data_IF_513677423560
#
_entry.id   IF_513677423560
#
_cell.length_a   1.000
_cell.length_b   1.000
_cell.length_c   1.000
_cell.angle_alpha   90.00
_cell.angle_beta   90.00
_cell.angle_gamma   90.00
#
_symmetry.space_group_name_H-M   'P 1'
#
loop_
_entity.id
_entity.type
_entity.pdbx_description
1 polymer ?
#
# COMPACT_ATOMS: atom_id res chain seq x y z
N UNK A 1 29.80 21.10 -36.53
CA UNK A 1 29.33 19.83 -35.93
C UNK A 1 29.39 19.66 -34.94
N UNK A 2 29.93 20.68 -33.60
CA UNK A 2 29.97 20.66 -32.20
C UNK A 2 29.03 21.45 -31.58
N UNK A 3 28.08 22.26 -31.96
CA UNK A 3 26.60 22.67 -31.62
C UNK A 3 25.44 21.49 -31.32
N UNK A 4 25.53 20.50 -31.91
CA UNK A 4 24.72 19.15 -32.11
C UNK A 4 24.94 18.53 -30.88
N UNK A 5 26.23 18.31 -31.00
CA UNK A 5 26.47 17.53 -29.72
C UNK A 5 26.37 17.90 -28.21
N UNK A 6 26.42 19.43 -27.69
CA UNK A 6 26.27 20.20 -26.78
C UNK A 6 24.66 20.40 -26.65
N UNK A 7 23.76 20.30 -27.59
CA UNK A 7 22.06 20.09 -27.36
C UNK A 7 21.71 19.06 -26.95
N UNK A 8 22.26 18.01 -27.87
CA UNK A 8 22.17 16.32 -27.65
C UNK A 8 22.11 16.37 -26.19
N UNK A 9 23.40 16.38 -25.74
CA UNK A 9 24.08 16.25 -24.00
C UNK A 9 23.00 16.84 -23.23
N UNK A 10 22.44 18.28 -23.31
CA UNK A 10 21.69 18.49 -22.75
C UNK A 10 20.33 18.39 -22.89
N UNK A 11 19.66 17.60 -23.71
CA UNK A 11 18.07 16.98 -23.66
C UNK A 11 18.66 15.89 -23.00
N UNK A 12 19.77 15.03 -23.27
CA UNK A 12 20.10 13.78 -22.68
C UNK A 12 19.79 13.68 -20.87
N UNK A 13 20.72 15.21 -20.41
CA UNK A 13 20.35 15.28 -19.39
C UNK A 13 19.23 15.70 -18.66
N UNK A 14 18.44 16.46 -19.64
CA UNK A 14 17.15 17.16 -19.11
C UNK A 14 16.05 15.71 -19.26
N UNK A 15 16.14 14.97 -20.10
CA UNK A 15 15.34 13.17 -19.95
C UNK A 15 16.20 12.44 -18.58
N UNK A 16 17.20 12.42 -18.73
CA UNK A 16 17.55 11.83 -17.10
C UNK A 16 16.97 12.46 -15.71
N UNK A 17 17.36 13.55 -15.80
CA UNK A 17 16.49 14.72 -14.61
C UNK A 17 14.94 14.16 -14.87
N UNK A 18 14.30 14.17 -15.66
CA UNK A 18 13.08 14.35 -15.49
C UNK A 18 12.79 12.65 -15.26
N UNK A 19 13.66 11.47 -15.41
CA UNK A 19 13.57 10.47 -14.89
C UNK A 19 13.72 9.96 -13.36
N UNK A 20 14.85 10.56 -12.98
CA UNK A 20 14.69 11.06 -11.52
C UNK A 20 13.76 11.24 -10.86
N UNK A 21 13.60 12.87 -11.02
CA UNK A 21 12.11 13.26 -10.18
C UNK A 21 10.71 12.70 -10.89
N UNK A 22 10.58 11.53 -11.83
CA UNK A 22 9.31 10.81 -12.06
C UNK A 22 9.54 9.57 -10.59
N UNK A 23 11.02 8.97 -10.93
CA UNK A 23 11.29 7.85 -10.17
C UNK A 23 11.24 8.64 -8.32
N UNK A 24 11.40 9.91 -7.90
CA UNK A 24 11.20 10.26 -6.22
C UNK A 24 10.10 10.86 -6.37
N UNK A 25 9.11 10.90 -7.31
CA UNK A 25 7.18 11.01 -7.21
C UNK A 25 7.07 9.98 -6.91
N UNK A 26 6.87 9.04 -7.47
CA UNK A 26 6.45 7.73 -7.52
C UNK A 26 7.21 6.77 -6.13
N UNK A 27 8.35 7.19 -5.65
CA UNK A 27 8.52 6.59 -4.64
C UNK A 27 8.21 6.70 -2.91
N UNK A 28 8.02 8.25 -3.07
CA UNK A 28 6.88 9.14 -1.89
C UNK A 28 5.46 8.11 -2.04
N UNK A 29 4.74 8.26 -2.93
CA UNK A 29 3.02 7.94 -3.48
C UNK A 29 3.04 6.49 -4.20
N UNK A 30 2.61 5.47 -3.22
CA UNK A 30 1.86 4.18 -3.57
C UNK A 30 1.21 4.28 -3.85
N UNK A 31 0.42 4.44 -5.45
CA UNK A 31 -1.20 4.23 -5.95
C UNK A 31 -1.26 3.21 -6.20
N UNK A 32 -2.28 2.38 -6.10
CA UNK A 32 -2.48 0.95 -5.79
C UNK A 32 -3.74 1.09 -7.15
N UNK A 33 -3.65 0.83 -7.95
CA UNK A 33 -5.03 1.24 -8.95
C UNK A 33 -5.75 -0.57 -8.76
N UNK A 34 -7.23 -0.58 -8.22
CA UNK A 34 -7.92 -2.05 -8.44
C UNK A 34 -8.44 -1.88 -9.99
N UNK A 35 -8.01 -3.01 -10.58
CA UNK A 35 -8.35 -3.22 -11.78
C UNK A 35 -9.73 -4.32 -11.86
N UNK A 36 -10.58 -4.62 -10.82
CA UNK A 36 -11.51 -5.14 -10.66
C UNK A 36 -12.75 -4.60 -11.26
N UNK A 37 -13.80 -5.15 -12.02
CA UNK A 37 -15.33 -4.37 -12.38
C UNK A 37 -15.81 -4.05 -11.39
N UNK A 38 -15.89 -4.79 -10.29
CA UNK A 38 -16.93 -4.40 -9.03
C UNK A 38 -15.41 -3.71 -8.07
N UNK A 39 -14.93 -3.66 -8.11
CA UNK A 39 -13.46 -3.21 -7.24
C UNK A 39 -13.46 -3.18 -5.83
N UNK A 40 -13.63 -4.80 -6.00
CA UNK A 40 -13.64 -5.78 -5.06
C UNK A 40 -12.58 -6.19 -3.58
N UNK A 41 -11.32 -4.53 -4.15
CA UNK A 41 -10.19 -4.19 -3.30
C UNK A 41 -10.14 -2.86 -3.09
N UNK A 42 -11.19 -2.04 -3.33
CA UNK A 42 -11.57 -0.93 -3.00
C UNK A 42 -12.47 -0.79 -2.09
N UNK A 43 -12.28 0.06 -0.75
CA UNK A 43 -13.04 0.22 0.30
C UNK A 43 -14.45 0.99 -0.26
N UNK A 44 -15.38 0.69 0.50
CA UNK A 44 -16.28 1.62 0.55
C UNK A 44 -16.39 3.02 0.84
N UNK A 45 -17.28 4.18 0.42
CA UNK A 45 -16.72 5.36 1.24
C UNK A 45 -17.27 5.56 2.30
N UNK A 46 -18.52 4.89 2.99
CA UNK A 46 -18.72 4.99 4.21
C UNK A 46 -17.63 4.11 5.02
N UNK A 47 -17.17 2.99 4.60
CA UNK A 47 -15.48 2.76 5.60
C UNK A 47 -14.40 3.26 5.45
N UNK A 48 -14.28 3.96 4.50
CA UNK A 48 -13.17 5.01 4.43
C UNK A 48 -13.53 6.88 5.35
N UNK A 49 -14.71 6.95 5.45
CA UNK A 49 -15.25 7.93 6.25
C UNK A 49 -14.79 7.83 8.11
N UNK A 50 -15.60 6.43 8.28
CA UNK A 50 -15.40 5.91 9.58
C UNK A 50 -14.15 5.98 10.06
N UNK A 51 -13.18 4.79 8.87
CA UNK A 51 -11.66 4.68 9.29
C UNK A 51 -11.16 6.41 9.29
N UNK A 52 -11.10 7.36 8.66
CA UNK A 52 -10.85 8.65 8.71
C UNK A 52 -11.03 9.39 10.38
N UNK A 53 -12.08 8.83 10.57
CA UNK A 53 -12.94 9.56 11.71
C UNK A 53 -12.76 8.96 13.28
N UNK A 54 -10.94 7.73 12.94
CA UNK A 54 -10.54 7.14 14.41
C UNK A 54 -10.38 8.47 15.14
N UNK A 55 -10.64 9.01 16.60
CA UNK A 55 -10.01 9.93 17.30
C UNK A 55 -8.91 9.23 18.04
N UNK A 56 -8.93 8.07 18.47
CA UNK A 56 -7.76 7.33 18.85
C UNK A 56 -7.25 5.97 18.32
N UNK A 57 -6.29 5.37 18.65
CA UNK A 57 -5.32 4.58 18.09
C UNK A 57 -5.90 3.27 18.13
N UNK A 58 -6.35 2.34 17.22
CA UNK A 58 -6.81 1.12 17.12
C UNK A 58 -5.73 0.19 16.80
N UNK A 59 -6.12 -1.28 17.78
CA UNK A 59 -5.19 -2.13 17.76
C UNK A 59 -5.97 -3.89 17.35
N UNK A 60 -5.54 -4.07 16.23
CA UNK A 60 -6.55 -5.71 15.77
C UNK A 60 -5.50 -6.50 15.83
N UNK A 61 -5.92 -7.61 16.94
CA UNK A 61 -5.37 -8.88 16.89
C UNK A 61 -5.85 -10.10 15.53
N UNK A 62 -5.01 -10.55 14.70
CA UNK A 62 -5.93 -11.50 14.05
C UNK A 62 -5.37 -12.98 14.27
N UNK A 63 -5.81 -14.17 14.51
CA UNK A 63 -5.38 -15.22 15.08
C UNK A 63 -5.42 -16.28 13.52
N UNK A 64 -4.40 -15.80 12.31
CA UNK A 64 -4.42 -16.29 11.05
C UNK A 64 -3.13 -16.23 11.36
N UNK A 65 -2.28 -16.68 11.95
CA UNK A 65 -0.71 -17.47 11.56
C UNK A 65 -0.31 -18.54 12.04
N UNK A 66 0.94 -18.98 11.56
CA UNK A 66 1.62 -20.37 12.45
C UNK A 66 1.11 -21.27 10.97
N UNK A 67 1.33 -22.92 11.33
CA UNK A 67 0.57 -23.57 10.39
C UNK A 67 -0.33 -23.57 9.85
N UNK A 68 -0.82 -22.39 9.18
CA UNK A 68 -2.23 -22.85 8.45
C UNK A 68 -2.40 -23.44 7.10
N UNK A 69 -3.58 -24.32 6.97
CA UNK A 69 -3.50 -24.90 5.67
C UNK A 69 -3.99 -23.88 4.66
N UNK A 70 -4.51 -24.49 3.21
CA UNK A 70 -3.96 -23.77 1.66
C UNK A 70 -5.64 -22.46 2.39
N UNK A 71 -6.78 -23.01 2.62
CA UNK A 71 -7.82 -22.14 2.88
C UNK A 71 -7.54 -20.73 3.95
N UNK A 72 -6.74 -21.00 4.85
CA UNK A 72 -6.46 -20.35 6.29
C UNK A 72 -5.89 -19.09 5.37
N UNK A 73 -4.70 -19.48 4.75
CA UNK A 73 -3.19 -18.60 4.23
C UNK A 73 -4.04 -18.07 3.47
N UNK A 74 -4.71 -18.13 2.60
CA UNK A 74 -5.49 -17.30 1.44
C UNK A 74 -6.33 -16.00 2.35
N UNK A 75 -6.92 -16.83 3.61
CA UNK A 75 -8.03 -15.70 4.31
C UNK A 75 -6.79 -14.83 4.80
N UNK A 76 -5.87 -15.16 5.45
CA UNK A 76 -4.91 -14.62 6.22
C UNK A 76 -4.30 -13.67 5.54
N UNK A 77 -3.43 -14.03 4.08
CA UNK A 77 -3.33 -12.66 3.06
C UNK A 77 -4.71 -12.06 2.86
N UNK A 78 -5.69 -12.42 2.62
CA UNK A 78 -6.85 -11.50 2.42
C UNK A 78 -7.02 -10.03 3.53
N UNK A 79 -6.93 -11.05 4.40
CA UNK A 79 -7.19 -10.07 5.86
C UNK A 79 -6.05 -8.68 6.17
N UNK A 80 -5.24 -9.46 6.15
CA UNK A 80 -3.59 -8.35 5.88
C UNK A 80 -3.88 -7.37 5.07
N UNK A 81 -4.57 -7.86 3.35
CA UNK A 81 -4.08 -6.95 2.69
C UNK A 81 -5.51 -6.23 2.78
N UNK A 82 -6.38 -6.25 3.27
CA UNK A 82 -7.50 -5.40 3.82
C UNK A 82 -7.29 -4.62 4.97
N UNK A 83 -6.27 -5.05 6.07
CA UNK A 83 -6.03 -4.53 7.44
C UNK A 83 -4.55 -3.15 7.07
N UNK A 84 -4.14 -3.62 5.69
CA UNK A 84 -3.38 -2.16 5.50
C UNK A 84 -3.70 -1.50 4.50
N UNK A 85 -5.13 -2.07 3.96
CA UNK A 85 -5.67 -0.36 3.34
C UNK A 85 -6.43 0.47 4.33
N UNK A 86 -7.20 -0.26 5.82
CA UNK A 86 -7.25 0.26 6.40
C UNK A 86 -6.44 1.24 7.54
N UNK A 87 -5.01 0.84 7.72
CA UNK A 87 -4.25 1.49 8.44
C UNK A 87 -3.40 2.81 7.20
N UNK A 88 -3.64 2.56 5.99
CA UNK A 88 -3.55 3.80 5.34
C UNK A 88 -4.56 5.03 5.45
N UNK A 89 -6.02 4.23 5.17
CA UNK A 89 -7.04 5.14 5.18
C UNK A 89 -7.52 5.82 6.67
N UNK A 90 -7.29 5.13 7.65
CA UNK A 90 -7.02 5.84 9.11
C UNK A 90 -5.78 6.76 9.37
N UNK A 91 -4.79 6.83 8.87
CA UNK A 91 -3.45 7.74 8.75
C UNK A 91 -2.61 7.00 9.83
N UNK A 92 -2.36 6.14 9.87
CA UNK A 92 -2.04 5.23 11.12
C UNK A 92 -2.47 5.18 11.63
N UNK A 93 -3.76 5.33 12.16
CA UNK A 93 -4.24 5.16 13.82
C UNK A 93 -5.11 3.48 13.91
N UNK A 94 -4.63 3.17 12.73
CA UNK A 94 -5.47 1.53 13.03
C UNK A 94 -3.68 0.56 13.03
N UNK A 95 -3.42 0.05 14.03
CA UNK A 95 -2.71 -0.61 14.03
C UNK A 95 -3.27 -2.29 13.88
N UNK A 96 -2.58 -3.19 13.49
CA UNK A 96 -2.63 -4.90 13.54
C UNK A 96 -1.27 -5.89 13.64
N UNK A 97 -1.94 -7.34 13.91
CA UNK A 97 -0.52 -7.70 14.47
C UNK A 97 -1.18 -9.26 14.14
N UNK A 98 -0.61 -10.43 13.72
CA UNK A 98 -0.82 -11.51 13.62
C UNK A 98 -0.18 -12.23 14.39
N UNK A 99 -1.32 -12.96 14.98
CA UNK A 99 -0.54 -14.19 16.13
C UNK A 99 -1.03 -15.70 15.94
N UNK A 100 0.12 -16.31 16.22
CA UNK A 100 -0.04 -18.16 16.12
C UNK A 100 -0.77 -18.11 17.57
N UNK A 101 -2.03 -18.96 17.40
CA UNK A 101 -3.02 -19.17 18.70
C UNK A 101 -2.12 -20.05 19.62
N UNK A 102 -0.98 -21.08 18.85
CA UNK A 102 -0.18 -21.98 19.87
C UNK A 102 0.59 -21.11 20.71
N UNK A 103 1.25 -19.54 20.30
CA UNK A 103 2.33 -19.05 20.72
C UNK A 103 2.05 -18.40 21.61
N UNK A 104 0.20 -17.87 21.79
CA UNK A 104 -0.36 -17.25 22.81
C UNK A 104 -1.60 -17.52 22.79
N UNK A 105 -1.42 -18.50 23.75
CA UNK A 105 -3.09 -19.45 24.47
C UNK A 105 -4.16 -18.24 24.68
#
# INVERSE_FOLDING_TARGET
MRKNRKRNIAELALWIAAIILINLFFSTRYFRIDLTDEKRYTLAPITKQFLRGFEKDVMVKVYLDGDLNAGFRRLSRATRETLEEFRIVSRGKLYYEFVDPKEEP
#
